data_IF_679525935572
#
_entry.id   IF_679525935572
#
_cell.length_a   1.000
_cell.length_b   1.000
_cell.length_c   1.000
_cell.angle_alpha   90.00
_cell.angle_beta   90.00
_cell.angle_gamma   90.00
#
_symmetry.space_group_name_H-M   'P 1'
#
loop_
_entity.id
_entity.type
_entity.pdbx_description
1 polymer ?
#
# COMPACT_ATOMS: atom_id res chain seq x y z
N UNK A 1 -14.86 -14.67 7.92
CA UNK A 1 -15.93 -14.98 6.55
C UNK A 1 -14.90 -15.42 5.45
N UNK A 2 -15.66 -16.34 5.28
CA UNK A 2 -15.40 -17.35 4.23
C UNK A 2 -15.17 -16.78 2.69
N UNK A 3 -14.20 -16.92 2.85
CA UNK A 3 -13.44 -16.19 0.84
C UNK A 3 -14.19 -17.64 -0.19
N UNK A 4 -15.11 -17.04 -0.76
CA UNK A 4 -15.70 -17.64 -1.74
C UNK A 4 -14.64 -17.40 -2.74
N UNK A 5 -13.70 -19.11 -2.86
CA UNK A 5 -12.89 -19.44 -4.07
C UNK A 5 -13.80 -19.54 -5.23
N UNK A 6 -13.36 -18.73 -5.75
CA UNK A 6 -14.20 -18.42 -7.52
C UNK A 6 -13.37 -19.94 -7.82
N UNK A 7 -13.99 -21.28 -8.36
CA UNK A 7 -13.34 -22.40 -8.91
C UNK A 7 -12.31 -21.75 -10.20
N UNK A 8 -13.02 -20.83 -10.88
CA UNK A 8 -12.45 -19.91 -12.32
C UNK A 8 -11.67 -19.28 -12.17
N UNK A 9 -11.17 -18.53 -11.33
CA UNK A 9 -10.34 -17.92 -10.63
C UNK A 9 -9.00 -18.43 -10.25
N UNK A 10 -9.11 -19.70 -9.79
CA UNK A 10 -7.71 -20.37 -9.16
C UNK A 10 -7.08 -20.88 -10.75
N UNK A 11 -8.18 -21.40 -11.56
CA UNK A 11 -7.85 -21.88 -12.94
C UNK A 11 -6.88 -20.83 -13.94
N UNK A 12 -7.68 -19.82 -13.61
CA UNK A 12 -7.31 -18.83 -14.57
C UNK A 12 -5.65 -18.50 -13.48
N UNK A 13 -5.39 -18.38 -12.32
CA UNK A 13 -4.29 -18.23 -11.76
C UNK A 13 -3.23 -18.69 -12.35
N UNK A 14 -3.81 -20.35 -12.27
CA UNK A 14 -2.84 -21.29 -12.71
C UNK A 14 -2.54 -21.07 -14.27
N UNK A 15 -3.42 -20.50 -15.23
CA UNK A 15 -3.11 -20.85 -16.77
C UNK A 15 -1.95 -19.64 -16.63
N UNK A 16 -2.26 -18.07 -15.85
CA UNK A 16 -1.40 -17.06 -15.99
C UNK A 16 0.03 -17.65 -15.40
N UNK A 17 0.14 -18.40 -14.25
CA UNK A 17 1.58 -18.65 -14.03
C UNK A 17 2.35 -19.84 -14.62
N UNK A 18 1.27 -20.65 -15.79
CA UNK A 18 2.32 -21.64 -16.57
C UNK A 18 2.80 -20.83 -18.22
N UNK A 19 1.99 -19.39 -17.87
CA UNK A 19 3.03 -18.38 -19.01
C UNK A 19 1.96 -18.38 -20.28
N UNK A 20 0.76 -18.27 -20.15
CA UNK A 20 -0.50 -17.92 -20.84
C UNK A 20 -0.57 -16.66 -20.79
N UNK A 21 -0.44 -15.54 -22.10
CA UNK A 21 -0.66 -14.10 -22.13
C UNK A 21 -2.04 -13.35 -23.08
N UNK A 22 -2.01 -12.13 -22.34
CA UNK A 22 -2.70 -12.10 -23.24
C UNK A 22 -4.24 -12.73 -23.81
N UNK A 23 -4.33 -12.90 -25.38
CA UNK A 23 -5.31 -13.22 -26.36
C UNK A 23 -5.68 -14.77 -26.09
N UNK A 24 -4.48 -15.63 -25.78
CA UNK A 24 -4.60 -16.86 -25.26
C UNK A 24 -5.23 -16.95 -24.21
N UNK A 25 -5.03 -16.14 -23.08
CA UNK A 25 -5.63 -16.35 -21.56
C UNK A 25 -7.47 -15.28 -21.87
N UNK A 26 -7.62 -14.92 -22.62
CA UNK A 26 -8.66 -14.35 -22.81
C UNK A 26 -9.64 -15.59 -24.10
N UNK A 27 -9.09 -16.70 -24.93
CA UNK A 27 -9.70 -17.60 -25.26
C UNK A 27 -9.42 -18.87 -24.74
N UNK A 28 -9.01 -18.88 -23.64
CA UNK A 28 -9.22 -19.79 -22.41
C UNK A 28 -10.02 -19.67 -21.53
N UNK A 29 -10.30 -18.47 -21.14
CA UNK A 29 -11.54 -17.96 -20.33
C UNK A 29 -12.30 -18.28 -20.72
N UNK A 30 -12.87 -17.61 -22.03
CA UNK A 30 -13.85 -18.23 -22.54
C UNK A 30 -14.56 -19.77 -22.62
N UNK A 31 -13.28 -20.64 -23.10
CA UNK A 31 -13.47 -21.82 -22.65
C UNK A 31 -13.68 -22.65 -21.08
N UNK A 32 -12.99 -21.64 -20.24
CA UNK A 32 -13.88 -22.12 -18.99
C UNK A 32 -15.25 -21.44 -18.67
N UNK A 33 -15.96 -20.94 -20.00
CA UNK A 33 -17.18 -20.25 -19.09
C UNK A 33 -17.73 -19.32 -18.52
N UNK A 34 -16.73 -18.67 -18.81
CA UNK A 34 -16.35 -17.09 -17.90
C UNK A 34 -17.01 -16.15 -18.83
N UNK A 35 -18.31 -15.08 -18.62
CA UNK A 35 -18.82 -14.48 -19.40
C UNK A 35 -17.98 -13.21 -19.85
N UNK A 36 -17.80 -12.88 -21.25
CA UNK A 36 -16.87 -12.02 -21.72
C UNK A 36 -16.86 -10.75 -20.67
N UNK A 37 -18.01 -9.85 -20.62
CA UNK A 37 -18.01 -8.92 -19.79
C UNK A 37 -16.95 -8.95 -18.27
N UNK A 38 -17.09 -9.99 -17.52
CA UNK A 38 -16.00 -10.59 -16.47
C UNK A 38 -14.76 -10.67 -16.51
N UNK A 39 -14.24 -11.30 -17.67
CA UNK A 39 -13.28 -11.80 -18.17
C UNK A 39 -11.89 -10.99 -17.69
N UNK A 40 -12.13 -9.48 -18.04
CA UNK A 40 -11.47 -8.58 -17.53
C UNK A 40 -10.81 -8.32 -16.25
N UNK A 41 -12.15 -8.00 -15.33
CA UNK A 41 -11.97 -7.97 -14.12
C UNK A 41 -11.50 -8.91 -13.41
N UNK A 42 -11.88 -10.50 -13.93
CA UNK A 42 -11.17 -11.64 -13.02
C UNK A 42 -9.37 -12.01 -13.63
N UNK A 43 -9.49 -11.08 -14.65
CA UNK A 43 -7.72 -11.36 -15.25
C UNK A 43 -7.28 -10.37 -13.81
N UNK A 44 -7.82 -9.11 -14.05
CA UNK A 44 -6.95 -7.85 -13.16
C UNK A 44 -7.05 -8.81 -11.56
N UNK A 45 -7.95 -9.41 -10.98
CA UNK A 45 -8.04 -10.04 -9.93
C UNK A 45 -7.19 -10.97 -9.70
N UNK A 46 -6.81 -12.21 -10.83
CA UNK A 46 -6.03 -13.06 -10.89
C UNK A 46 -4.23 -12.83 -10.93
N UNK A 47 -4.20 -10.93 -11.45
CA UNK A 47 -2.73 -10.31 -11.74
C UNK A 47 -2.52 -9.93 -10.01
N UNK A 48 -3.78 -9.70 -9.45
CA UNK A 48 -3.81 -8.93 -7.83
C UNK A 48 -2.96 -9.72 -6.93
N UNK A 49 -3.97 -11.23 -7.12
CA UNK A 49 -3.74 -12.27 -5.87
C UNK A 49 -2.09 -12.79 -6.50
N UNK A 50 -1.72 -12.72 -7.71
CA UNK A 50 -0.27 -13.02 -8.25
C UNK A 50 0.76 -12.27 -7.60
N UNK A 51 0.35 -11.08 -7.86
CA UNK A 51 1.70 -9.92 -7.37
C UNK A 51 1.44 -9.80 -5.68
N UNK A 52 0.38 -10.08 -4.87
CA UNK A 52 0.50 -10.06 -3.81
C UNK A 52 1.04 -11.55 -2.78
N UNK A 53 1.00 -12.40 -3.57
CA UNK A 53 1.82 -13.97 -3.52
C UNK A 53 3.32 -13.56 -3.53
N UNK A 54 3.71 -13.18 -5.05
CA UNK A 54 4.66 -12.79 -5.02
C UNK A 54 5.15 -11.54 -3.92
N UNK A 55 4.47 -10.78 -3.65
CA UNK A 55 5.25 -9.85 -2.52
C UNK A 55 5.67 -10.92 -1.09
N UNK A 56 4.45 -11.42 -0.51
CA UNK A 56 4.78 -11.53 0.23
C UNK A 56 5.64 -12.77 0.64
N UNK A 57 6.02 -13.31 -0.52
CA UNK A 57 7.35 -14.59 -0.62
C UNK A 57 8.48 -13.57 -0.57
N UNK A 58 8.71 -12.50 -1.44
CA UNK A 58 9.54 -11.57 -0.99
C UNK A 58 10.10 -11.35 0.49
N UNK A 59 8.72 -10.92 0.90
CA UNK A 59 8.69 -10.17 2.30
C UNK A 59 9.46 -11.39 3.21
N UNK A 60 9.13 -12.48 2.96
CA UNK A 60 9.90 -13.56 3.71
C UNK A 60 10.91 -13.99 3.50
N UNK A 61 11.40 -14.11 2.17
CA UNK A 61 12.90 -14.24 1.87
C UNK A 61 13.87 -13.13 2.47
N UNK A 62 13.24 -11.57 2.38
CA UNK A 62 14.13 -10.80 2.92
C UNK A 62 14.16 -10.67 4.53
N UNK A 63 13.41 -11.40 5.64
CA UNK A 63 13.48 -11.36 6.29
C UNK A 63 14.40 -12.81 7.11
N UNK A 64 14.81 -13.82 6.10
CA UNK A 64 15.47 -15.03 6.12
C UNK A 64 16.95 -13.72 6.14
N UNK A 65 17.00 -13.45 4.75
CA UNK A 65 18.20 -12.73 4.85
C UNK A 65 18.83 -11.89 5.69
N UNK A 66 18.14 -10.95 5.98
CA UNK A 66 18.28 -10.17 7.44
C UNK A 66 18.33 -10.68 8.47
N UNK A 67 17.92 -11.73 8.98
CA UNK A 67 18.25 -12.40 10.12
C UNK A 67 19.73 -13.43 9.80
N UNK A 68 19.79 -13.86 8.59
CA UNK A 68 21.23 -14.76 8.60
C UNK A 68 22.21 -13.57 8.31
N UNK A 69 22.51 -12.24 7.79
CA UNK A 69 23.39 -11.53 7.53
C UNK A 69 23.43 -10.48 8.85
N UNK A 70 22.24 -10.94 9.84
CA UNK A 70 22.69 -10.38 11.19
C UNK A 70 23.49 -11.13 12.14
N UNK A 71 22.96 -12.36 12.21
CA UNK A 71 23.71 -13.18 12.91
C UNK A 71 25.29 -13.85 12.26
N UNK A 72 25.39 -13.31 10.82
CA UNK A 72 26.65 -12.84 10.04
C UNK A 72 27.77 -12.29 11.04
N UNK A 73 27.08 -11.17 10.86
CA UNK A 73 27.72 -9.90 11.54
C UNK A 73 28.07 -10.26 13.11
N UNK A 74 27.02 -10.63 13.70
CA UNK A 74 26.66 -10.71 15.46
C UNK A 74 28.42 -11.74 15.82
N UNK A 75 28.26 -13.09 14.79
CA UNK A 75 29.14 -13.86 15.22
C UNK A 75 30.50 -13.32 14.62
N UNK A 76 30.41 -12.39 13.54
CA UNK A 76 32.04 -11.16 12.93
C UNK A 76 32.26 -10.43 14.36
N UNK A 77 31.82 -10.17 14.67
CA UNK A 77 31.76 -9.33 16.02
C UNK A 77 32.23 -9.92 17.23
N UNK A 78 31.83 -11.02 17.55
CA UNK A 78 32.17 -12.04 18.63
C UNK A 78 33.40 -12.62 18.32
N UNK A 79 34.33 -12.21 17.11
CA UNK A 79 35.63 -13.00 17.38
C UNK A 79 36.54 -12.06 16.70
N UNK A 80 36.00 -10.78 17.10
CA UNK A 80 36.53 -9.60 16.34
C UNK A 80 37.33 -9.88 14.84
N UNK A 81 36.58 -10.68 13.69
CA UNK A 81 36.46 -10.11 12.55
C UNK A 81 35.97 -8.91 11.66
N UNK A 82 36.60 -7.88 11.96
CA UNK A 82 36.10 -6.47 11.45
C UNK A 82 35.90 -6.50 10.09
N UNK A 83 36.40 -7.18 9.53
CA UNK A 83 36.49 -7.32 7.70
C UNK A 83 34.98 -8.03 7.78
N UNK A 84 35.13 -9.33 7.84
CA UNK A 84 33.14 -9.58 7.64
C UNK A 84 32.43 -9.14 8.48
N UNK A 85 32.39 -8.36 9.26
CA UNK A 85 31.45 -7.90 10.11
C UNK A 85 31.00 -6.52 9.29
N UNK A 86 32.16 -5.42 8.79
CA UNK A 86 31.68 -4.45 7.85
C UNK A 86 30.82 -4.66 6.74
N UNK A 87 31.95 -6.19 5.72
CA UNK A 87 30.72 -6.66 4.84
C UNK A 87 29.34 -7.12 5.26
N UNK A 88 28.96 -7.67 5.97
CA UNK A 88 27.89 -7.99 6.64
C UNK A 88 26.64 -6.64 6.87
N UNK A 89 27.68 -5.97 7.19
CA UNK A 89 26.63 -4.53 7.48
C UNK A 89 26.67 -3.58 6.31
N UNK A 90 27.58 -3.56 5.55
CA UNK A 90 27.54 -3.16 4.02
C UNK A 90 25.69 -3.64 3.19
N UNK A 91 25.77 -5.64 3.23
CA UNK A 91 25.11 -5.79 2.81
C UNK A 91 23.67 -5.81 3.31
N UNK A 92 23.40 -5.56 4.24
CA UNK A 92 22.21 -4.97 5.41
C UNK A 92 21.68 -3.74 5.46
N UNK A 93 22.95 -2.90 5.08
CA UNK A 93 22.08 -1.08 4.81
C UNK A 93 21.94 -1.29 3.35
N UNK A 94 22.29 -2.27 2.26
CA UNK A 94 21.88 -2.67 0.68
C UNK A 94 20.33 -3.21 0.58
N UNK A 95 20.42 -4.31 1.73
CA UNK A 95 19.17 -4.84 1.49
C UNK A 95 17.89 -3.73 2.15
N UNK A 96 18.10 -2.76 3.39
CA UNK A 96 17.32 -1.78 4.06
C UNK A 96 16.89 -0.83 2.32
N UNK A 97 18.29 -0.16 2.11
CA UNK A 97 17.49 0.76 1.05
C UNK A 97 16.96 0.31 -0.22
N UNK A 98 16.81 -0.96 -0.66
CA UNK A 98 16.30 -1.88 -1.66
C UNK A 98 14.98 -1.68 -1.45
N UNK A 99 14.48 -1.89 0.19
CA UNK A 99 13.00 -2.07 0.53
C UNK A 99 12.88 -0.52 0.94
N UNK A 100 13.34 0.35 1.06
CA UNK A 100 12.35 1.67 1.42
C UNK A 100 11.83 1.67 0.15
N UNK A 101 10.68 1.90 0.09
CA UNK A 101 9.72 1.86 -0.90
C UNK A 101 10.43 3.54 -1.87
N UNK A 102 10.89 3.51 -2.81
CA UNK A 102 11.64 4.58 -3.67
C UNK A 102 10.10 5.63 -4.02
N UNK A 103 9.92 6.68 -3.04
CA UNK A 103 8.90 7.45 -2.93
C UNK A 103 8.02 7.67 -4.17
N UNK A 104 8.75 6.96 -4.86
CA UNK A 104 7.86 7.05 -6.73
C UNK A 104 7.52 5.00 -6.98
N UNK A 105 7.14 4.69 -6.35
CA UNK A 105 5.80 3.83 -6.85
C UNK A 105 5.22 4.17 -6.95
N UNK A 106 4.91 4.66 -7.98
CA UNK A 106 4.47 5.19 -9.54
C UNK A 106 2.95 4.11 -9.27
N UNK A 107 2.26 4.56 -8.80
CA UNK A 107 0.50 3.79 -9.25
C UNK A 107 0.22 3.65 -10.78
N UNK A 108 0.54 3.04 -11.81
CA UNK A 108 0.23 3.31 -13.31
C UNK A 108 -0.88 3.84 -13.62
N UNK A 109 -1.57 3.87 -13.01
CA UNK A 109 -3.64 4.74 -13.09
C UNK A 109 -3.25 6.20 -12.24
N UNK A 110 -1.95 6.49 -11.18
CA UNK A 110 -2.02 7.72 -10.76
C UNK A 110 -2.34 8.58 -12.07
N UNK A 111 -2.44 9.52 -12.40
CA UNK A 111 -2.09 10.85 -13.17
C UNK A 111 -0.94 11.51 -12.78
N UNK A 112 -0.10 11.48 -13.37
CA UNK A 112 1.25 12.42 -13.11
C UNK A 112 0.32 14.05 -12.60
N UNK A 113 0.01 14.31 -11.79
CA UNK A 113 -0.22 15.42 -11.04
C UNK A 113 1.02 15.93 -10.54
N UNK A 114 1.99 17.36 -11.61
CA UNK A 114 2.76 18.40 -11.26
C UNK A 114 2.61 18.22 -10.34
N UNK A 115 3.60 18.50 -9.18
CA UNK A 115 3.13 18.90 -7.44
C UNK A 115 2.95 20.31 -7.44
N UNK A 116 3.41 21.07 -8.29
CA UNK A 116 3.19 22.46 -8.32
C UNK A 116 1.65 22.86 -8.88
N UNK A 117 1.21 21.83 -9.72
CA UNK A 117 -0.43 22.46 -9.69
C UNK A 117 -1.18 21.44 -9.01
N UNK A 118 -0.78 20.40 -7.99
CA UNK A 118 -1.61 19.96 -6.97
C UNK A 118 -1.87 20.86 -5.89
N UNK A 119 -0.16 21.60 -5.41
CA UNK A 119 -0.29 22.59 -4.19
C UNK A 119 -0.88 24.30 -4.64
N UNK A 120 -1.23 24.08 -5.86
CA UNK A 120 -2.05 25.42 -6.46
C UNK A 120 -3.83 25.26 -6.26
N UNK A 121 -3.94 23.91 -6.39
CA UNK A 121 -5.35 23.58 -6.22
C UNK A 121 -6.02 23.37 -4.64
N UNK A 122 -4.74 22.53 -4.03
CA UNK A 122 -5.07 22.83 -2.42
C UNK A 122 -5.28 24.23 -2.12
N UNK A 123 -4.25 25.31 -2.55
CA UNK A 123 -4.15 27.12 -1.97
C UNK A 123 -5.63 27.55 -2.31
N UNK A 124 -6.38 26.55 -3.72
CA UNK A 124 -8.18 27.58 -3.82
C UNK A 124 -8.78 26.82 -3.05
N UNK A 125 -8.61 25.60 -2.37
CA UNK A 125 -9.68 25.08 -1.43
C UNK A 125 -9.75 25.35 0.14
N UNK A 126 -8.05 25.72 0.49
CA UNK A 126 -7.99 26.19 1.72
C UNK A 126 -8.18 27.54 1.93
N UNK A 127 -7.95 28.41 0.65
CA UNK A 127 -7.90 30.09 1.62
C UNK A 127 -9.38 30.56 1.78
N UNK A 128 -10.41 30.11 0.68
CA UNK A 128 -11.78 31.07 1.07
C UNK A 128 -12.26 30.08 2.55
N UNK A 129 -11.27 29.33 3.03
CA UNK A 129 -12.29 29.25 4.10
C UNK A 129 -11.57 30.14 5.56
N UNK A 130 -10.74 30.72 5.23
CA UNK A 130 -10.51 31.85 6.41
C UNK A 130 -9.77 31.16 7.22
N UNK A 131 -9.47 29.81 7.34
CA UNK A 131 -9.23 29.23 8.69
C UNK A 131 -7.93 29.57 9.36
N UNK A 132 -6.94 30.60 9.05
CA UNK A 132 -6.03 31.34 9.72
C UNK A 132 -5.52 32.59 8.80
N UNK A 133 -4.82 33.73 9.22
CA UNK A 133 -4.41 34.96 8.61
C UNK A 133 -4.32 34.86 7.52
N UNK A 134 -4.34 35.47 6.21
CA UNK A 134 -4.14 36.07 4.83
C UNK A 134 -2.92 35.53 4.48
N UNK A 135 -1.78 36.21 5.30
CA UNK A 135 -0.91 36.09 5.20
C UNK A 135 0.22 34.50 5.93
N UNK A 136 -0.38 33.80 6.50
CA UNK A 136 0.43 32.85 6.88
C UNK A 136 0.41 31.94 5.66
N UNK A 137 1.35 30.54 5.71
CA UNK A 137 2.11 29.86 4.66
C UNK A 137 0.88 28.50 5.02
N UNK A 138 0.66 28.16 3.42
CA UNK A 138 -0.49 27.06 3.02
C UNK A 138 -0.65 25.69 4.37
N UNK A 139 0.81 25.45 4.62
CA UNK A 139 0.77 24.34 5.98
C UNK A 139 0.50 24.80 6.87
N UNK A 140 -0.07 26.33 7.78
CA UNK A 140 -0.90 26.43 8.61
C UNK A 140 -2.05 26.51 8.67
N UNK A 141 -3.17 26.44 7.19
CA UNK A 141 -4.07 26.60 6.97
C UNK A 141 -4.58 24.95 7.16
N UNK A 142 -3.34 24.36 6.15
CA UNK A 142 -3.63 22.60 6.29
C UNK A 142 -3.73 22.10 7.96
N UNK A 143 -3.05 22.85 8.66
CA UNK A 143 -3.07 22.33 9.77
C UNK A 143 -3.73 22.56 10.57
N UNK A 144 -4.70 23.91 10.77
CA UNK A 144 -5.89 23.72 11.22
C UNK A 144 -6.93 23.54 10.95
N UNK A 145 -7.00 22.90 9.42
CA UNK A 145 -7.94 22.01 8.71
C UNK A 145 -7.81 21.04 9.23
N UNK A 146 -7.31 20.19 9.68
CA UNK A 146 -7.01 19.03 9.83
C UNK A 146 -7.19 18.77 11.40
N UNK A 147 -7.12 20.05 12.21
CA UNK A 147 -7.75 20.01 13.50
C UNK A 147 -9.04 19.99 14.01
N UNK A 148 -9.52 21.48 13.23
CA UNK A 148 -11.20 21.19 12.79
C UNK A 148 -11.65 19.90 12.57
N UNK A 149 -11.02 19.02 11.86
CA UNK A 149 -11.90 18.03 11.06
C UNK A 149 -11.43 16.89 12.47
N UNK A 150 -10.58 16.57 13.30
CA UNK A 150 -10.49 15.75 14.18
C UNK A 150 -11.18 16.53 15.66
N UNK A 151 -11.46 17.78 15.88
CA UNK A 151 -12.08 17.85 16.37
C UNK A 151 -13.78 17.36 16.52
N UNK A 152 -14.38 17.66 15.00
CA UNK A 152 -15.67 17.56 14.29
C UNK A 152 -15.74 16.13 14.68
N UNK A 153 -15.33 15.06 13.91
CA UNK A 153 -14.97 13.94 14.20
C UNK A 153 -15.05 13.38 15.73
N UNK A 154 -14.23 13.94 16.45
CA UNK A 154 -14.43 13.90 18.07
C UNK A 154 -15.75 13.81 18.60
N UNK A 155 -16.41 15.05 18.29
CA UNK A 155 -17.74 15.61 18.95
C UNK A 155 -18.70 14.70 18.27
N UNK A 156 -18.82 14.37 17.13
CA UNK A 156 -19.97 13.34 16.00
C UNK A 156 -19.84 12.33 16.74
N UNK A 157 -18.87 11.86 17.08
CA UNK A 157 -18.68 10.51 18.21
C UNK A 157 -19.55 10.16 19.62
N UNK A 158 -19.31 11.71 20.31
CA UNK A 158 -20.48 11.69 21.22
C UNK A 158 -21.86 11.95 20.82
N UNK A 159 -22.79 11.09 20.58
CA UNK A 159 -23.72 10.89 20.65
C UNK A 159 -24.28 11.46 22.12
N UNK A 160 -25.48 12.19 22.56
CA UNK A 160 -25.69 12.55 23.69
C UNK A 160 -26.43 11.12 24.78
N UNK A 161 -26.10 10.96 25.12
CA UNK A 161 -26.54 9.58 26.27
C UNK A 161 -27.50 10.63 27.41
N UNK A 162 -28.57 10.90 27.18
CA UNK A 162 -29.26 11.61 28.30
C UNK A 162 -31.17 11.75 27.75
N UNK A 163 -31.49 10.50 27.64
CA UNK A 163 -33.12 10.35 27.51
C UNK A 163 -33.86 9.31 28.36
N UNK A 164 -33.15 8.98 29.35
CA UNK A 164 -34.02 7.90 29.77
C UNK A 164 -34.26 8.61 31.47
N UNK A 165 -35.09 9.08 31.73
CA UNK A 165 -36.06 9.03 32.94
C UNK A 165 -37.74 9.43 32.75
N UNK A 166 -38.05 7.95 32.38
CA UNK A 166 -39.60 8.15 32.27
C UNK A 166 -39.67 8.61 33.70
N UNK A 167 -40.77 9.48 34.25
CA UNK A 167 -41.52 9.73 35.39
C UNK A 167 -42.22 8.65 36.37
N UNK A 168 -42.41 8.08 37.46
CA UNK A 168 -43.06 7.28 38.19
C UNK A 168 -44.35 8.16 37.83
#
# INVERSE_FOLDING_TARGET
MATSEHPQLNRLILLMVSGLTGPELTAAASRLEIPESEIGELIDEARQRIRLAASFDHHHELGVAYTRLNDLYIRAIKVADLKTALTAQRDLNRLLESHTPSSSAIDPLAVEVDAREEVEAIRLHLLPLQLASPSAPLREHARIAAERIRQQSDASCQVPASASTLSE
#
